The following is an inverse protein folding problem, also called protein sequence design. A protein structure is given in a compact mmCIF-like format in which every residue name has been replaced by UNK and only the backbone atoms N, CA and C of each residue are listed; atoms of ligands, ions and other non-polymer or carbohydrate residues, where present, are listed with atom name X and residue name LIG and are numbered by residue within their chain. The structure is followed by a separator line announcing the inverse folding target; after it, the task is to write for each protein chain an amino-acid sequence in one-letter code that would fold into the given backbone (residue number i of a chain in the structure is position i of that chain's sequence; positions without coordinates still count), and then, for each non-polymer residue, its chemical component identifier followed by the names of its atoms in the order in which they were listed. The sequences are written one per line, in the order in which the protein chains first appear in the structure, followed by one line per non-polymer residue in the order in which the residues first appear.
data_IF_447247842845
#
_entry.id   IF_447247842845
#
_cell.length_a   1.000
_cell.length_b   1.000
_cell.length_c   1.000
_cell.angle_alpha   90.00
_cell.angle_beta   90.00
_cell.angle_gamma   90.00
#
_symmetry.space_group_name_H-M   'P 1'
#
loop_
_entity.id
_entity.type
_entity.pdbx_description
1 polymer ?
#
# COMPACT_ATOMS: atom_id res chain seq x y z
N UNK A 1 33.08 -37.60 -29.99
CA UNK A 1 34.54 -36.37 -29.42
C UNK A 1 35.60 -37.03 -29.80
N UNK A 2 36.10 -37.25 -31.05
CA UNK A 2 37.76 -37.43 -31.11
C UNK A 2 38.25 -37.05 -29.81
N UNK A 3 39.20 -37.79 -29.67
CA UNK A 3 40.41 -37.96 -28.38
C UNK A 3 41.47 -36.30 -28.69
N UNK A 4 40.59 -35.34 -28.41
CA UNK A 4 41.19 -34.02 -28.50
C UNK A 4 42.40 -34.14 -27.13
N UNK A 5 43.85 -34.09 -27.71
CA UNK A 5 44.36 -33.77 -27.11
C UNK A 5 44.54 -33.11 -25.90
N UNK A 6 44.82 -32.97 -24.57
CA UNK A 6 44.60 -32.01 -23.53
C UNK A 6 44.89 -30.92 -23.94
N UNK A 7 45.93 -30.47 -24.64
CA UNK A 7 46.64 -29.27 -25.07
C UNK A 7 46.02 -28.90 -25.74
N UNK A 8 45.29 -29.25 -27.08
CA UNK A 8 44.19 -28.85 -27.46
C UNK A 8 42.95 -28.69 -27.05
N UNK A 9 42.21 -29.24 -25.93
CA UNK A 9 41.68 -28.95 -24.88
C UNK A 9 41.63 -27.55 -24.15
N UNK A 10 42.83 -27.02 -23.71
CA UNK A 10 43.43 -26.01 -23.28
C UNK A 10 43.28 -24.59 -24.08
N UNK A 11 43.70 -25.08 -25.24
CA UNK A 11 43.69 -23.89 -26.14
C UNK A 11 42.66 -23.74 -26.49
N UNK A 12 41.44 -24.09 -26.73
CA UNK A 12 40.03 -23.88 -27.08
C UNK A 12 39.67 -23.35 -25.82
N UNK A 13 40.07 -23.64 -24.43
CA UNK A 13 39.08 -23.20 -24.02
C UNK A 13 39.83 -21.58 -23.28
N UNK A 14 41.43 -21.63 -23.70
CA UNK A 14 41.62 -19.82 -23.31
C UNK A 14 40.96 -18.98 -24.92
N UNK A 15 40.59 -19.70 -25.70
CA UNK A 15 40.25 -19.20 -26.48
C UNK A 15 38.55 -18.48 -26.07
N UNK A 16 37.92 -19.26 -25.53
CA UNK A 16 36.54 -19.06 -25.16
C UNK A 16 36.38 -18.07 -24.45
N UNK A 17 37.36 -18.20 -23.66
CA UNK A 17 37.70 -17.39 -22.65
C UNK A 17 37.98 -15.79 -22.92
N UNK A 18 38.89 -15.52 -23.86
CA UNK A 18 38.98 -14.43 -24.20
C UNK A 18 38.19 -13.90 -25.47
N UNK A 19 37.06 -15.22 -25.62
CA UNK A 19 35.76 -14.17 -26.42
C UNK A 19 34.79 -13.84 -25.18
N UNK A 20 35.11 -14.40 -24.14
CA UNK A 20 33.92 -14.16 -22.91
C UNK A 20 34.02 -12.91 -22.50
N UNK A 21 35.87 -12.34 -22.22
CA UNK A 21 36.15 -11.41 -21.25
C UNK A 21 35.94 -9.83 -21.94
N UNK A 22 35.64 -9.78 -22.79
CA UNK A 22 34.40 -8.42 -24.06
C UNK A 22 33.01 -8.58 -23.28
N UNK A 23 32.62 -9.77 -23.75
CA UNK A 23 30.91 -9.97 -23.20
C UNK A 23 30.70 -9.57 -21.78
N UNK A 24 31.52 -10.36 -20.81
CA UNK A 24 31.53 -10.09 -19.39
C UNK A 24 31.35 -8.34 -18.84
N UNK A 25 32.52 -7.65 -19.73
CA UNK A 25 32.81 -6.01 -19.24
C UNK A 25 31.53 -5.59 -20.40
N UNK A 26 31.14 -6.32 -21.05
CA UNK A 26 29.75 -5.35 -21.62
C UNK A 26 28.38 -5.38 -20.53
N UNK A 27 28.55 -6.77 -20.28
CA UNK A 27 27.09 -7.20 -19.55
C UNK A 27 27.41 -6.22 -17.99
N UNK A 28 28.68 -6.30 -17.20
CA UNK A 28 28.92 -5.11 -16.29
C UNK A 28 28.84 -4.02 -16.69
N UNK A 29 28.84 -3.41 -17.79
CA UNK A 29 28.41 -2.05 -18.26
C UNK A 29 27.13 -1.65 -18.25
N UNK A 30 26.15 -3.07 -18.59
CA UNK A 30 24.99 -3.09 -18.37
C UNK A 30 23.93 -2.86 -17.58
N UNK A 31 24.71 -3.71 -16.61
CA UNK A 31 24.18 -3.75 -15.31
C UNK A 31 24.14 -2.54 -14.35
N UNK A 32 25.40 -2.33 -14.78
CA UNK A 32 26.05 -0.34 -13.78
C UNK A 32 24.73 0.42 -14.22
N UNK A 33 24.57 0.64 -15.61
CA UNK A 33 23.20 1.56 -16.16
C UNK A 33 22.22 1.04 -15.52
N UNK A 34 21.60 -0.15 -15.61
CA UNK A 34 20.39 -0.76 -14.93
C UNK A 34 20.45 -0.53 -13.69
N UNK A 35 21.41 -0.61 -13.03
CA UNK A 35 21.63 0.00 -11.65
C UNK A 35 21.38 1.07 -11.08
N UNK A 36 21.75 2.22 -12.02
CA UNK A 36 21.73 4.08 -12.19
C UNK A 36 20.32 4.33 -12.02
N UNK A 37 19.22 3.45 -13.27
CA UNK A 37 18.45 3.78 -13.44
C UNK A 37 17.07 3.60 -12.61
N UNK A 38 17.41 1.93 -11.82
CA UNK A 38 16.63 1.79 -10.69
C UNK A 38 16.68 2.47 -9.26
N UNK A 39 18.26 3.45 -9.05
CA UNK A 39 18.22 3.51 -8.08
C UNK A 39 17.54 5.40 -8.57
N UNK A 40 17.46 5.90 -9.71
CA UNK A 40 16.86 6.81 -10.06
C UNK A 40 15.04 7.06 -10.40
N UNK A 41 15.12 5.96 -10.59
CA UNK A 41 13.14 4.91 -10.10
C UNK A 41 13.08 5.17 -8.62
N UNK A 42 13.56 4.70 -7.69
CA UNK A 42 13.15 4.77 -6.34
C UNK A 42 13.07 6.05 -5.88
N UNK A 43 14.34 7.19 -6.38
CA UNK A 43 14.70 8.33 -6.17
C UNK A 43 13.15 9.33 -6.60
N UNK A 44 12.67 9.22 -8.00
CA UNK A 44 11.36 9.75 -7.94
C UNK A 44 10.02 8.99 -7.36
N UNK A 45 10.21 8.21 -7.27
CA UNK A 45 8.91 8.02 -6.27
C UNK A 45 9.02 8.01 -4.64
N UNK A 46 9.97 8.03 -4.01
CA UNK A 46 10.37 9.01 -3.00
C UNK A 46 10.04 10.48 -2.81
N UNK A 47 10.38 11.13 -3.96
CA UNK A 47 10.01 12.48 -3.65
C UNK A 47 8.50 12.58 -4.36
N UNK A 48 7.92 11.47 -5.32
CA UNK A 48 5.96 11.79 -5.49
C UNK A 48 5.61 11.55 -4.08
N UNK A 49 5.52 10.44 -3.34
CA UNK A 49 5.23 9.95 -2.33
C UNK A 49 5.23 11.15 -1.09
N UNK A 50 6.35 11.74 -1.05
CA UNK A 50 6.70 13.12 -0.23
C UNK A 50 5.81 14.67 -0.90
N UNK A 51 5.54 14.51 -1.81
CA UNK A 51 4.85 15.61 -2.71
C UNK A 51 2.98 15.44 -2.16
N UNK A 52 2.96 13.64 -2.50
CA UNK A 52 1.42 13.87 -2.24
C UNK A 52 1.39 13.68 -0.89
N UNK A 53 2.13 13.31 0.15
CA UNK A 53 1.77 13.50 1.74
C UNK A 53 1.46 14.81 2.00
N UNK A 54 2.76 15.88 1.10
CA UNK A 54 2.44 16.98 1.95
C UNK A 54 0.83 17.88 1.19
N UNK A 55 0.57 17.48 -0.05
CA UNK A 55 -0.65 17.79 -0.49
C UNK A 55 -2.07 16.97 0.04
N UNK A 56 -1.44 15.97 0.64
CA UNK A 56 -2.20 15.40 1.39
C UNK A 56 -2.79 15.83 2.98
N UNK A 57 -1.54 16.11 3.39
CA UNK A 57 -1.73 16.98 4.68
C UNK A 57 -2.37 18.20 4.96
N UNK A 58 -2.00 19.07 3.57
CA UNK A 58 -2.68 20.39 3.45
C UNK A 58 -4.06 20.53 3.39
N UNK A 59 -4.62 19.19 2.34
CA UNK A 59 -6.43 19.48 2.11
C UNK A 59 -6.69 18.71 3.06
N UNK A 60 -6.26 17.70 4.37
CA UNK A 60 -6.81 17.55 5.78
C UNK A 60 -6.94 18.60 6.68
N UNK A 61 -5.80 19.69 6.83
CA UNK A 61 -6.02 20.85 7.31
C UNK A 61 -7.07 21.73 6.36
N UNK A 62 -7.12 21.37 5.31
CA UNK A 62 -7.86 22.91 4.67
C UNK A 62 -9.59 21.73 4.95
N UNK A 63 -9.80 21.06 5.68
CA UNK A 63 -10.89 20.57 5.67
C UNK A 63 -11.71 19.80 4.63
N UNK A 64 -10.59 19.78 3.18
CA UNK A 64 -11.05 19.10 2.26
C UNK A 64 -11.55 17.65 2.27
N UNK A 65 -11.11 16.74 3.03
CA UNK A 65 -11.13 15.26 3.21
C UNK A 65 -12.20 15.21 4.41
N UNK A 66 -12.91 13.99 4.72
CA UNK A 66 -13.85 13.90 5.75
C UNK A 66 -13.11 12.40 6.56
N UNK A 67 -13.26 12.77 7.16
CA UNK A 67 -13.10 11.67 8.35
C UNK A 67 -13.14 10.23 8.07
N UNK A 68 -13.39 8.99 9.00
CA UNK A 68 -14.22 7.88 8.66
C UNK A 68 -15.33 8.09 9.62
N UNK A 69 -15.16 8.76 10.76
CA UNK A 69 -16.13 9.67 11.61
C UNK A 69 -16.96 10.19 11.23
N UNK A 70 -17.04 11.14 10.07
CA UNK A 70 -17.70 12.07 9.17
C UNK A 70 -18.17 11.04 8.53
N UNK A 71 -17.44 10.19 7.57
CA UNK A 71 -18.32 9.18 6.90
C UNK A 71 -19.25 8.35 7.30
N UNK A 72 -19.41 7.98 8.31
CA UNK A 72 -19.62 6.73 8.81
C UNK A 72 -21.50 8.11 9.20
N UNK A 73 -20.81 8.97 9.91
CA UNK A 73 -22.09 9.84 10.34
C UNK A 73 -23.03 10.49 8.77
N UNK A 74 -22.18 10.64 7.93
CA UNK A 74 -23.00 10.81 6.93
C UNK A 74 -23.77 10.03 6.37
N UNK A 75 -24.39 10.34 5.08
CA UNK A 75 -25.67 9.03 4.46
C UNK A 75 -24.80 8.56 3.20
N UNK A 76 -23.64 8.98 3.29
CA UNK A 76 -22.90 8.73 2.05
C UNK A 76 -23.14 6.65 1.80
N UNK A 77 -22.91 6.68 0.22
CA UNK A 77 -23.23 5.13 -0.25
C UNK A 77 -22.16 4.92 -1.14
N UNK A 78 -21.41 3.96 -0.94
CA UNK A 78 -20.44 3.11 -1.85
C UNK A 78 -19.55 2.17 -0.88
N UNK A 79 -18.56 1.53 -1.70
CA UNK A 79 -17.48 0.73 -1.13
C UNK A 79 -16.69 1.10 -0.53
N UNK A 80 -16.29 1.06 0.71
CA UNK A 80 -15.11 0.99 0.88
C UNK A 80 -13.79 0.64 0.40
N UNK A 81 -13.57 0.32 -0.34
CA UNK A 81 -12.92 -0.29 -1.46
C UNK A 81 -11.85 0.41 -2.38
N UNK A 82 -13.25 1.44 -2.31
CA UNK A 82 -13.67 2.94 -3.55
C UNK A 82 -12.71 3.96 -2.87
N UNK A 83 -12.41 3.88 -1.65
CA UNK A 83 -11.72 5.17 -1.21
C UNK A 83 -10.39 4.69 -0.39
N UNK A 84 -8.85 5.59 -0.54
CA UNK A 84 -7.99 5.69 0.24
C UNK A 84 -7.77 6.31 1.18
N UNK A 85 -7.67 5.53 2.47
CA UNK A 85 -7.20 6.15 4.14
C UNK A 85 -5.82 6.85 4.43
N UNK A 86 -6.01 7.53 5.04
CA UNK A 86 -4.56 7.99 5.48
C UNK A 86 -4.92 8.65 6.93
N UNK A 87 -3.72 8.46 7.70
CA UNK A 87 -3.62 8.53 9.32
C UNK A 87 -3.55 10.14 9.36
N UNK A 88 -3.88 10.68 10.05
CA UNK A 88 -3.82 12.18 10.35
C UNK A 88 -1.90 12.53 9.97
N UNK A 89 -1.38 11.79 9.46
CA UNK A 89 0.13 11.85 9.96
C UNK A 89 0.48 11.88 7.99
N UNK A 90 -0.38 11.98 7.27
CA UNK A 90 -0.38 11.53 6.12
C UNK A 90 -0.29 10.06 5.49
N UNK A 91 -0.04 8.98 6.49
CA UNK A 91 0.43 7.49 6.22
C UNK A 91 -0.80 7.25 5.62
N UNK A 92 -0.70 6.54 4.62
CA UNK A 92 -1.73 5.53 3.55
C UNK A 92 -1.71 4.57 4.57
N UNK A 93 -3.27 3.86 4.69
CA UNK A 93 -3.48 2.75 5.66
C UNK A 93 -4.59 1.81 4.92
N UNK A 94 -4.90 0.89 5.48
CA UNK A 94 -6.04 0.31 5.05
C UNK A 94 -7.04 -0.38 5.96
N UNK A 95 -7.71 0.13 6.00
CA UNK A 95 -9.67 -0.81 6.97
C UNK A 95 -9.33 -2.26 7.30
N UNK A 96 -9.62 -2.26 8.59
CA UNK A 96 -9.41 -4.05 8.92
C UNK A 96 -8.47 -4.96 8.77
N UNK A 97 -8.48 -5.84 8.78
CA UNK A 97 -6.97 -6.90 8.68
C UNK A 97 -6.43 -7.09 7.60
N UNK A 98 -4.95 -7.32 7.74
CA UNK A 98 -3.43 -7.60 6.65
C UNK A 98 -4.17 -8.78 5.91
N UNK A 99 -4.19 -8.64 4.66
CA UNK A 99 -4.46 -10.10 4.00
C UNK A 99 -6.01 -10.03 3.40
N UNK A 100 -7.12 -9.22 4.19
CA UNK A 100 -8.13 -9.26 3.94
C UNK A 100 -8.36 -8.56 2.26
N UNK A 101 -9.77 -9.24 1.54
CA UNK A 101 -9.70 -9.24 -0.17
C UNK A 101 -10.69 -7.78 -0.33
N UNK A 102 -10.96 -6.92 1.11
CA UNK A 102 -11.61 -5.73 0.80
C UNK A 102 -11.59 -5.04 2.11
N UNK A 103 -11.73 -3.86 2.44
CA UNK A 103 -11.99 -3.01 3.56
C UNK A 103 -12.72 -2.85 4.07
N UNK A 104 -12.94 -3.31 5.43
CA UNK A 104 -14.31 -3.10 6.46
C UNK A 104 -13.60 -2.31 7.89
N UNK A 105 -15.18 -1.95 8.57
CA UNK A 105 -14.95 -1.23 9.78
C UNK A 105 -15.91 -1.93 10.30
N UNK A 106 -15.57 -2.40 11.66
CA UNK A 106 -16.07 -3.03 12.64
C UNK A 106 -16.63 -2.63 13.85
N UNK A 107 -17.91 -2.89 13.92
CA UNK A 107 -18.85 -2.01 14.95
C UNK A 107 -19.11 -3.22 15.88
N UNK A 108 -19.87 -2.43 17.36
CA UNK A 108 -19.68 -3.25 18.49
C UNK A 108 -21.38 -2.39 18.92
N UNK A 109 -22.27 -3.53 19.24
CA UNK A 109 -23.39 -2.45 20.58
C UNK A 109 -22.71 -2.99 21.62
N UNK A 110 -21.65 -3.41 22.12
CA UNK A 110 -21.50 -4.14 23.39
C UNK A 110 -21.70 -5.46 23.76
N UNK A 111 -22.14 -5.98 22.70
CA UNK A 111 -22.97 -7.90 23.62
C UNK A 111 -21.95 -8.64 21.68
N UNK A 112 -22.46 -7.64 20.77
CA UNK A 112 -22.55 -8.46 19.26
C UNK A 112 -21.10 -7.43 18.07
N UNK A 113 -20.68 -7.87 17.66
CA UNK A 113 -19.72 -7.24 16.72
C UNK A 113 -20.49 -7.55 14.78
N UNK A 114 -20.58 -6.41 14.09
CA UNK A 114 -21.38 -6.41 12.91
C UNK A 114 -19.52 -5.88 11.67
N UNK A 115 -19.66 -6.37 10.89
CA UNK A 115 -18.47 -5.96 9.85
C UNK A 115 -19.72 -4.81 9.06
N UNK A 116 -19.12 -3.94 8.59
CA UNK A 116 -19.53 -2.82 7.39
C UNK A 116 -18.44 -2.83 6.67
N UNK A 117 -18.94 -2.82 5.16
CA UNK A 117 -17.69 -3.12 3.91
C UNK A 117 -18.17 -2.04 3.05
N UNK A 118 -19.51 -1.56 3.12
CA UNK A 118 -19.74 -0.02 2.09
C UNK A 118 -20.41 0.41 3.20
N UNK A 119 -20.40 2.17 2.68
CA UNK A 119 -20.55 3.19 3.81
C UNK A 119 -22.25 3.00 4.70
N UNK A 120 -22.86 2.40 3.52
CA UNK A 120 -24.54 2.49 3.53
C UNK A 120 -24.59 1.58 5.17
N UNK A 121 -23.72 0.17 5.15
CA UNK A 121 -23.81 -0.12 6.14
C UNK A 121 -23.65 0.26 7.18
N UNK A 122 -21.86 1.03 7.31
CA UNK A 122 -21.89 1.68 7.92
C UNK A 122 -22.92 2.88 8.42
N UNK A 123 -23.16 3.34 8.07
CA UNK A 123 -23.98 4.51 8.73
C UNK A 123 -25.33 3.73 8.96
N UNK A 124 -25.91 2.81 8.75
CA UNK A 124 -27.18 2.15 9.33
C UNK A 124 -26.81 1.38 10.94
N UNK A 125 -26.03 0.66 10.78
CA UNK A 125 -24.78 0.37 11.92
C UNK A 125 -24.85 1.49 13.37
N UNK A 126 -24.18 2.68 12.81
CA UNK A 126 -24.01 3.84 13.33
C UNK A 126 -24.86 4.65 13.92
N UNK A 127 -26.81 4.87 12.84
CA UNK A 127 -27.32 5.31 13.42
C UNK A 127 -28.62 4.40 14.32
N UNK A 128 -28.14 2.82 14.08
CA UNK A 128 -28.69 1.91 14.98
C UNK A 128 -27.97 2.10 16.63
N UNK A 129 -26.98 3.20 16.67
CA UNK A 129 -26.12 3.37 17.97
C UNK A 129 -25.18 2.68 18.16
N UNK A 130 -24.49 1.82 16.56
CA UNK A 130 -23.21 0.68 17.21
C UNK A 130 -22.27 1.62 17.30
N UNK A 131 -21.36 1.28 17.70
CA UNK A 131 -19.60 2.48 18.02
C UNK A 131 -18.56 1.14 17.22
N UNK A 132 -18.16 2.82 16.36
CA UNK A 132 -16.66 1.66 15.85
C UNK A 132 -15.69 0.87 17.40
N UNK A 133 -15.27 0.02 16.36
CA UNK A 133 -14.69 -0.82 17.24
C UNK A 133 -14.77 -2.34 17.76
N UNK A 134 -15.06 -3.15 18.96
CA UNK A 134 -15.10 -3.79 19.51
C UNK A 134 -15.52 -3.96 21.12
N UNK A 135 -16.14 -4.30 21.57
CA UNK A 135 -16.48 -4.29 23.11
C UNK A 135 -15.14 -3.90 23.94
N UNK A 136 -14.93 -2.62 24.80
CA UNK A 136 -13.50 -2.68 25.15
C UNK A 136 -12.87 -1.78 24.40
N UNK A 137 -12.75 -1.89 23.16
CA UNK A 137 -11.91 -1.93 22.33
C UNK A 137 -12.16 -0.34 20.81
N UNK A 138 -12.42 0.76 21.64
CA UNK A 138 -13.13 1.57 20.40
C UNK A 138 -11.81 1.87 18.89
N UNK A 139 -12.56 2.50 18.26
CA UNK A 139 -11.69 2.97 17.13
C UNK A 139 -11.76 2.22 15.76
N UNK A 140 -10.93 2.38 14.96
CA UNK A 140 -10.91 2.08 13.69
C UNK A 140 -9.96 0.97 13.76
N UNK A 141 -9.91 -0.30 13.23
CA UNK A 141 -8.99 -0.50 12.98
C UNK A 141 -8.57 -0.36 11.31
N UNK A 142 -6.72 -0.38 11.76
CA UNK A 142 -6.30 -0.25 9.85
C UNK A 142 -5.20 -0.96 10.12
N UNK A 143 -4.04 -0.80 8.82
CA UNK A 143 -3.07 -1.74 8.76
C UNK A 143 -2.05 -0.90 7.76
N UNK A 144 -0.77 -0.95 7.87
CA UNK A 144 0.10 -0.32 6.62
C UNK A 144 -0.04 -1.66 5.29
N UNK A 145 -0.25 -0.78 4.26
CA UNK A 145 -0.34 -1.78 3.23
C UNK A 145 0.80 -2.49 2.86
N UNK A 146 1.60 -3.71 2.35
CA UNK A 146 2.25 -4.66 2.34
C UNK A 146 2.98 -5.05 3.83
N UNK A 147 2.40 -4.68 4.59
CA UNK A 147 2.51 -4.93 6.26
C UNK A 147 2.01 -5.83 6.82
N UNK A 148 2.31 -6.85 8.07
CA UNK A 148 0.79 -6.86 8.72
C UNK A 148 1.25 -6.53 10.29
N UNK A 149 1.29 -5.24 10.28
CA UNK A 149 1.60 -4.14 11.08
C UNK A 149 -0.18 -3.69 11.30
N UNK A 150 -0.31 -3.84 12.45
CA UNK A 150 -2.35 -3.43 12.69
C UNK A 150 -1.77 -2.24 13.68
N UNK A 151 -2.77 -1.62 13.73
CA UNK A 151 -3.52 -0.55 14.77
C UNK A 151 -4.50 -0.25 15.01
N UNK A 152 -5.10 0.17 16.32
CA UNK A 152 -6.16 0.34 16.59
C UNK A 152 -6.06 2.31 16.86
N UNK A 153 -7.22 2.81 15.64
CA UNK A 153 -7.13 4.67 15.58
C UNK A 153 -8.05 5.12 16.09
N UNK A 154 -8.74 6.28 16.52
CA UNK A 154 -9.80 6.61 16.63
C UNK A 154 -10.24 7.48 15.40
N UNK A 155 -11.45 7.48 15.18
CA UNK A 155 -12.19 7.49 13.93
C UNK A 155 -12.14 9.10 13.12
N UNK A 156 -11.96 9.78 13.78
CA UNK A 156 -11.44 11.04 13.58
C UNK A 156 -9.86 11.23 12.85
N UNK A 157 -9.19 10.17 13.62
CA UNK A 157 -7.80 10.83 12.89
C UNK A 157 -7.29 9.93 11.68
N UNK A 158 -8.40 8.94 10.99
CA UNK A 158 -8.60 8.18 9.72
C UNK A 158 -9.45 8.96 8.51
N UNK A 159 -8.37 9.59 7.23
CA UNK A 159 -9.46 10.39 6.49
C UNK A 159 -9.29 9.26 5.54
N UNK A 160 -10.50 10.05 4.61
CA UNK A 160 -10.81 8.87 3.67
C UNK A 160 -10.58 9.79 2.66
N UNK A 161 -10.22 9.85 1.37
CA UNK A 161 -10.30 10.25 -0.11
C UNK A 161 -10.59 9.29 -1.32
N UNK A 162 -11.49 9.79 -2.22
CA UNK A 162 -12.06 9.01 -3.39
C UNK A 162 -10.43 8.44 -4.07
N UNK A 163 -10.18 7.11 -4.55
CA UNK A 163 -9.47 6.36 -5.08
C UNK A 163 -9.88 6.79 -6.58
N UNK A 164 -8.78 6.12 -7.17
CA UNK A 164 -9.06 5.88 -9.00
C UNK A 164 -10.08 5.12 -9.12
N UNK A 165 -10.73 4.13 -8.04
CA UNK A 165 -11.78 2.83 -8.40
C UNK A 165 -13.20 3.70 -7.89
N UNK A 166 -13.07 4.60 -7.74
CA UNK A 166 -14.49 5.67 -7.24
C UNK A 166 -14.64 6.54 -7.74
N UNK A 167 -14.34 6.78 -8.82
CA UNK A 167 -13.99 7.99 -9.71
C UNK A 167 -14.74 7.84 -11.38
N UNK A 168 -14.93 6.18 -11.20
CA UNK A 168 -15.45 5.39 -12.68
C UNK A 168 -16.89 5.55 -12.59
#
# INVERSE_FOLDING_TARGET
MEDLEAAEIERRVAEIRERMRPLEADLGKLRAERDVLLTELRRRRRLAERTTRADVKAAMREGKLPTVAELVAGSDTGSLDDYVFNLKTGGEVRLGFPGARSQSLTFTDGAQIAQAFDLAEAARLYAAGWELGSPGRPGVRVHFPGTRQERLVAADEVYARLGDRGLG
#
